data_IF_397168251411
#
_entry.id   IF_397168251411
#
_cell.length_a   1.000
_cell.length_b   1.000
_cell.length_c   1.000
_cell.angle_alpha   90.00
_cell.angle_beta   90.00
_cell.angle_gamma   90.00
#
_symmetry.space_group_name_H-M   'P 1'
#
loop_
_entity.id
_entity.type
_entity.pdbx_description
1 polymer ?
#
# COMPACT_ATOMS: atom_id res chain seq x y z
N UNK A 1 1.35 27.14 -32.17
CA UNK A 1 1.83 27.09 -30.77
C UNK A 1 0.75 26.83 -30.24
N UNK A 2 0.59 25.72 -29.58
CA UNK A 2 -0.63 25.60 -28.11
C UNK A 2 -0.26 24.51 -27.67
N UNK A 3 0.09 24.52 -26.15
CA UNK A 3 1.05 24.20 -25.26
C UNK A 3 0.37 22.94 -25.15
N UNK A 4 0.56 21.76 -25.69
CA UNK A 4 0.76 20.23 -24.93
C UNK A 4 0.87 20.08 -23.56
N UNK A 5 0.41 20.88 -22.65
CA UNK A 5 0.90 21.04 -20.93
C UNK A 5 0.92 19.55 -20.57
N UNK A 6 2.22 19.05 -19.96
CA UNK A 6 2.46 17.92 -19.71
C UNK A 6 1.55 17.99 -18.29
N UNK A 7 0.83 16.82 -18.66
CA UNK A 7 -0.48 16.73 -17.39
C UNK A 7 0.60 16.06 -16.11
N UNK A 8 1.07 16.94 -15.34
CA UNK A 8 2.05 16.57 -14.06
C UNK A 8 1.12 16.04 -13.25
N UNK A 9 1.62 14.21 -12.69
CA UNK A 9 0.43 12.94 -12.27
C UNK A 9 -0.03 14.67 -11.41
N UNK A 10 -1.37 14.42 -11.46
CA UNK A 10 -2.07 14.96 -10.05
C UNK A 10 -1.77 14.53 -8.79
N UNK A 11 -1.56 16.09 -7.94
CA UNK A 11 -0.27 15.49 -6.68
C UNK A 11 -1.34 14.50 -5.79
N UNK A 12 -0.65 13.33 -5.67
CA UNK A 12 -1.20 12.21 -4.79
C UNK A 12 -1.70 12.27 -3.83
N UNK A 13 -1.57 13.68 -3.06
CA UNK A 13 -2.37 14.20 -1.45
C UNK A 13 -3.14 14.54 -1.81
N UNK A 14 -4.02 14.44 -2.88
CA UNK A 14 -5.27 15.51 -3.76
C UNK A 14 -6.45 14.15 -3.99
N UNK A 15 -5.91 13.13 -4.40
CA UNK A 15 -6.24 11.83 -4.57
C UNK A 15 -7.05 11.10 -3.21
N UNK A 16 -8.35 10.59 -3.30
CA UNK A 16 -8.56 9.33 -2.70
C UNK A 16 -9.28 8.13 -3.18
N UNK A 17 -8.71 7.02 -3.03
CA UNK A 17 -9.24 5.65 -3.42
C UNK A 17 -10.26 5.03 -2.15
N UNK A 18 -11.42 4.18 -2.24
CA UNK A 18 -12.61 3.59 -1.46
C UNK A 18 -12.94 2.45 -2.21
N UNK A 19 -13.02 1.46 -2.04
CA UNK A 19 -13.49 0.03 -2.20
C UNK A 19 -14.59 -0.50 -1.34
N UNK A 20 -16.18 0.22 -1.44
CA UNK A 20 -17.05 -0.05 -0.47
C UNK A 20 -17.56 -1.66 -0.14
N UNK A 21 -16.98 -2.28 -0.87
CA UNK A 21 -17.47 -3.85 -0.80
C UNK A 21 -17.05 -4.33 0.65
N UNK A 22 -15.75 -3.88 1.27
CA UNK A 22 -14.79 -4.42 2.28
C UNK A 22 -15.45 -3.91 3.57
N UNK A 23 -16.34 -2.95 3.28
CA UNK A 23 -17.25 -2.13 4.44
C UNK A 23 -17.95 -3.24 4.81
N UNK A 24 -18.80 -3.25 6.17
CA UNK A 24 -17.73 -2.66 7.00
C UNK A 24 -16.81 -3.77 7.99
N UNK A 25 -16.22 -4.79 6.87
CA UNK A 25 -15.73 -5.58 7.23
C UNK A 25 -14.08 -6.01 7.05
N UNK A 26 -13.68 -4.42 6.79
CA UNK A 26 -11.93 -4.28 7.30
C UNK A 26 -11.34 -4.77 8.70
N UNK A 27 -11.06 -5.32 8.88
CA UNK A 27 -9.59 -5.25 10.21
C UNK A 27 -8.26 -5.78 10.12
N UNK A 28 -7.42 -5.73 10.25
CA UNK A 28 -6.13 -5.93 10.65
C UNK A 28 -5.44 -7.14 9.98
N UNK A 29 -6.10 -8.52 9.67
CA UNK A 29 -5.85 -9.34 8.86
C UNK A 29 -5.87 -9.41 7.64
N UNK A 30 -6.84 -7.85 7.07
CA UNK A 30 -7.64 -7.99 5.85
C UNK A 30 -7.57 -6.88 4.78
N UNK A 31 -7.14 -5.89 5.68
CA UNK A 31 -6.65 -4.06 5.29
C UNK A 31 -5.80 -4.73 4.65
N UNK A 32 -4.34 -4.72 4.25
CA UNK A 32 -3.55 -5.40 3.70
C UNK A 32 -4.24 -5.82 2.43
N UNK A 33 -4.53 -6.30 1.85
CA UNK A 33 -5.46 -6.95 0.98
C UNK A 33 -6.26 -6.26 0.17
N UNK A 34 -7.36 -5.09 0.66
CA UNK A 34 -7.97 -4.11 0.10
C UNK A 34 -7.16 -3.43 -0.59
N UNK A 35 -5.64 -2.76 0.19
CA UNK A 35 -5.20 -1.71 -0.03
C UNK A 35 -4.35 -2.35 -1.36
N UNK A 36 -4.26 -3.64 -1.33
CA UNK A 36 -3.42 -4.33 -2.60
C UNK A 36 -4.59 -4.36 -3.52
N UNK A 37 -5.77 -3.94 -3.74
CA UNK A 37 -6.92 -3.93 -4.76
C UNK A 37 -6.01 -3.35 -6.12
N UNK A 38 -6.45 -4.16 -7.41
CA UNK A 38 -6.02 -3.54 -8.44
C UNK A 38 -6.42 -2.42 -8.92
N UNK A 39 -7.61 -1.43 -8.48
CA UNK A 39 -7.92 -0.30 -8.99
C UNK A 39 -7.30 1.12 -7.88
N UNK A 40 -6.34 0.28 -6.45
CA UNK A 40 -5.87 1.56 -5.91
C UNK A 40 -5.04 1.62 -6.33
N UNK A 41 -5.08 3.01 -6.84
CA UNK A 41 -3.70 3.93 -7.41
C UNK A 41 -2.68 3.75 -6.69
N UNK A 42 -2.59 3.49 -5.15
CA UNK A 42 -1.35 3.67 -4.24
C UNK A 42 -0.89 2.38 -4.14
N UNK A 43 -1.41 1.50 -4.80
CA UNK A 43 -0.63 0.53 -4.52
C UNK A 43 0.25 -0.37 -5.74
N UNK A 44 1.48 -0.40 -5.84
CA UNK A 44 2.67 -0.95 -6.41
C UNK A 44 2.67 -2.31 -7.21
N UNK A 45 2.10 -2.55 -8.02
CA UNK A 45 2.09 -4.30 -7.86
C UNK A 45 3.48 -4.62 -8.73
N UNK A 46 4.68 -3.67 -8.28
CA UNK A 46 5.87 -4.31 -8.56
C UNK A 46 6.44 -4.57 -7.29
N UNK A 47 5.88 -4.46 -6.38
CA UNK A 47 6.50 -4.90 -4.89
C UNK A 47 6.79 -6.49 -4.55
N UNK A 48 7.44 -6.62 -3.44
CA UNK A 48 7.58 -7.36 -2.85
C UNK A 48 6.50 -8.33 -2.27
N UNK A 49 5.52 -7.57 -1.63
CA UNK A 49 3.81 -8.47 -1.16
C UNK A 49 3.44 -9.04 -2.06
N UNK A 50 3.39 -8.62 -3.82
CA UNK A 50 2.83 -8.50 -4.70
C UNK A 50 3.31 -10.58 -5.12
N UNK A 51 4.61 -10.14 -5.39
CA UNK A 51 5.59 -11.53 -5.75
C UNK A 51 5.42 -12.42 -4.89
N UNK A 52 5.26 -12.27 -3.33
CA UNK A 52 5.15 -13.38 -2.39
C UNK A 52 3.48 -13.69 -2.85
N UNK A 53 2.85 -13.27 -2.76
CA UNK A 53 1.53 -12.87 -2.68
C UNK A 53 1.08 -14.26 -3.94
N UNK A 54 1.46 -13.84 -5.47
CA UNK A 54 1.40 -14.63 -6.29
C UNK A 54 2.08 -15.83 -6.50
N UNK A 55 3.18 -16.38 -5.75
CA UNK A 55 3.54 -17.55 -4.88
C UNK A 55 3.34 -18.24 -4.22
N UNK A 56 1.76 -17.69 -3.39
CA UNK A 56 1.89 -18.33 -2.38
C UNK A 56 2.52 -18.76 -1.49
N UNK A 57 3.38 -17.55 -1.02
CA UNK A 57 4.78 -17.74 -0.14
C UNK A 57 4.18 -16.70 1.19
N UNK A 58 4.96 -17.29 2.66
CA UNK A 58 4.26 -16.14 3.33
C UNK A 58 5.23 -15.01 3.36
N UNK A 59 4.31 -13.93 3.91
CA UNK A 59 4.78 -12.56 3.98
C UNK A 59 5.33 -12.38 4.97
N UNK A 60 6.28 -13.19 5.99
CA UNK A 60 7.31 -13.27 6.95
C UNK A 60 8.48 -13.13 5.87
N UNK A 61 8.66 -13.47 5.15
CA UNK A 61 9.65 -13.34 3.62
C UNK A 61 10.12 -12.18 2.87
N UNK A 62 9.22 -10.94 3.27
CA UNK A 62 9.39 -9.56 3.06
C UNK A 62 11.10 -9.52 3.25
N UNK A 63 11.36 -9.74 4.96
CA UNK A 63 12.24 -9.49 6.02
C UNK A 63 13.83 -10.08 5.32
N UNK A 64 13.63 -10.39 3.74
CA UNK A 64 14.64 -11.14 3.35
C UNK A 64 15.14 -10.77 2.01
N UNK A 65 13.80 -10.07 1.33
CA UNK A 65 14.04 -9.47 0.27
C UNK A 65 14.25 -7.78 0.11
N UNK A 66 15.20 -7.70 -1.13
CA UNK A 66 15.09 -5.98 -1.19
C UNK A 66 14.24 -5.61 -2.09
N UNK A 67 13.83 -4.55 -1.80
CA UNK A 67 13.40 -3.26 -2.69
C UNK A 67 11.75 -2.59 -1.85
N UNK A 68 10.61 -2.63 -3.00
CA UNK A 68 9.88 -1.90 -2.41
C UNK A 68 8.98 -2.96 -1.82
N UNK A 69 8.07 -2.66 -0.32
CA UNK A 69 7.06 -3.61 0.86
C UNK A 69 6.20 -2.30 1.22
N UNK A 70 4.93 -3.57 1.23
CA UNK A 70 3.83 -1.97 2.45
C UNK A 70 3.98 -3.20 3.51
N UNK A 71 3.49 -2.46 4.92
CA UNK A 71 3.52 -2.73 6.17
C UNK A 71 2.16 -2.48 6.62
N UNK A 72 1.51 -3.44 7.26
CA UNK A 72 0.88 -2.41 8.41
C UNK A 72 1.25 -2.04 9.58
N UNK A 73 1.27 -0.39 9.76
CA UNK A 73 2.39 0.17 10.25
C UNK A 73 1.17 0.30 11.68
N UNK A 74 0.18 0.31 11.65
CA UNK A 74 -0.71 0.51 12.68
C UNK A 74 -2.32 0.15 12.94
N UNK A 75 -3.04 -0.44 13.36
CA UNK A 75 -4.58 -0.71 13.56
C UNK A 75 -4.98 -0.55 14.40
N UNK A 76 -5.76 1.03 14.38
CA UNK A 76 -7.08 1.06 15.58
C UNK A 76 -8.66 0.98 14.81
N UNK A 77 -8.92 -0.07 15.38
CA UNK A 77 -9.98 -0.92 14.87
C UNK A 77 -11.43 -0.24 15.19
N UNK A 78 -12.10 0.13 14.86
CA UNK A 78 -12.41 0.26 13.33
C UNK A 78 -12.04 1.71 12.53
N UNK A 79 -11.51 2.39 13.33
CA UNK A 79 -11.55 3.91 13.08
C UNK A 79 -10.18 3.99 11.61
N UNK A 80 -8.78 3.32 12.04
CA UNK A 80 -7.89 3.80 11.26
C UNK A 80 -7.16 2.64 10.93
N UNK A 81 -6.15 2.49 10.37
CA UNK A 81 -5.36 1.86 9.57
C UNK A 81 -4.43 2.67 8.91
N UNK A 82 -2.90 2.64 9.36
CA UNK A 82 -1.91 3.21 8.67
C UNK A 82 -1.06 1.94 7.97
N UNK A 83 -1.21 2.17 6.37
CA UNK A 83 0.07 1.31 5.42
C UNK A 83 1.03 2.15 5.05
N UNK A 84 2.39 1.58 5.37
CA UNK A 84 3.58 2.31 5.35
C UNK A 84 4.13 1.78 4.28
N UNK A 85 4.32 2.83 2.88
CA UNK A 85 5.38 2.08 1.79
C UNK A 85 6.69 2.14 2.15
N UNK A 86 7.69 1.45 2.67
CA UNK A 86 9.10 1.56 2.56
C UNK A 86 10.15 0.93 1.90
N UNK A 87 11.03 0.97 1.37
CA UNK A 87 12.41 0.70 0.43
C UNK A 87 13.01 -0.40 1.49
N UNK A 88 13.32 -1.67 1.46
CA UNK A 88 14.06 -2.39 1.87
C UNK A 88 15.43 -2.51 0.95
N UNK A 89 16.59 -2.27 2.12
CA UNK A 89 17.85 -2.45 1.47
C UNK A 89 18.79 -3.91 2.27
N UNK A 90 18.44 -4.09 3.23
CA UNK A 90 18.65 -5.59 3.80
C UNK A 90 17.41 -5.52 5.28
N UNK A 91 18.19 -6.72 5.85
CA UNK A 91 16.77 -7.48 6.62
C UNK A 91 16.81 -5.92 7.97
N UNK A 92 18.10 -5.45 7.98
CA UNK A 92 17.78 -4.49 9.20
C UNK A 92 17.68 -2.90 8.93
N UNK A 93 18.04 -2.94 7.87
CA UNK A 93 17.79 -1.48 6.62
C UNK A 93 16.61 -0.97 5.92
N UNK A 94 15.44 -0.33 6.43
CA UNK A 94 14.58 -0.14 5.44
C UNK A 94 14.51 1.52 5.68
N UNK A 95 13.69 1.93 4.70
CA UNK A 95 13.52 3.60 4.56
C UNK A 95 12.24 3.55 4.29
N UNK A 96 11.33 4.69 4.92
CA UNK A 96 9.90 4.43 5.19
C UNK A 96 9.88 5.75 4.22
N UNK A 97 8.89 5.64 3.03
CA UNK A 97 8.70 6.33 1.50
C UNK A 97 7.24 7.06 1.68
N UNK A 98 6.10 6.93 2.17
CA UNK A 98 5.08 7.23 2.11
C UNK A 98 3.79 6.67 3.81
N UNK A 99 3.61 6.91 4.29
CA UNK A 99 2.06 6.46 4.69
C UNK A 99 0.86 7.24 4.67
N UNK A 100 -0.35 5.66 3.93
CA UNK A 100 -1.55 5.75 3.39
C UNK A 100 -2.43 5.51 4.50
N UNK A 101 -3.64 6.67 4.90
CA UNK A 101 -4.27 6.59 5.87
C UNK A 101 -5.68 5.92 5.52
N UNK A 102 -6.02 4.90 5.97
CA UNK A 102 -7.39 4.25 5.26
C UNK A 102 -8.59 4.36 7.03
N UNK A 103 -9.35 5.16 6.46
CA UNK A 103 -10.53 6.34 7.96
C UNK A 103 -11.61 5.52 7.39
N UNK A 104 -12.39 5.39 8.48
CA UNK A 104 -13.73 4.56 8.56
C UNK A 104 -13.87 3.89 7.71
N UNK A 105 -13.29 2.96 6.83
CA UNK A 105 -13.78 2.31 5.52
C UNK A 105 -13.44 2.84 4.31
#
# INVERSE_FOLDING_TARGET
>A
MNDKGFMCPDNPLQITWCNRLWIPHLNQHNVLNYFADKNNPFYDHTCNNEHLRMRGLNMRELEKMKGIEFILLQAQEPILYVIRKQQRYSPTTVVPIANYYIIAG
#
